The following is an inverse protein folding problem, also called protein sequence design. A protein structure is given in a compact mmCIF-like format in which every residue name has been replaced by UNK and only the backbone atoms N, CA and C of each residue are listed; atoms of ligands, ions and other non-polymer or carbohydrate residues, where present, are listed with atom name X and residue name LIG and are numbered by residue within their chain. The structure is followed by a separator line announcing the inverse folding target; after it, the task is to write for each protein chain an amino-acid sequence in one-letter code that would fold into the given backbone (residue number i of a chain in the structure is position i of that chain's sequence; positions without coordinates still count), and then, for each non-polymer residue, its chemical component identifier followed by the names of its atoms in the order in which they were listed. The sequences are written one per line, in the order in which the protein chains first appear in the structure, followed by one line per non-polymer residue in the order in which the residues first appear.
data_IF_956770315617
#
_entry.id   IF_956770315617
#
_cell.length_a   1.000
_cell.length_b   1.000
_cell.length_c   1.000
_cell.angle_alpha   90.00
_cell.angle_beta   90.00
_cell.angle_gamma   90.00
#
_symmetry.space_group_name_H-M   'P 1'
#
loop_
_entity.id
_entity.type
_entity.pdbx_description
1 polymer ?
#
# COMPACT_ATOMS: atom_id res chain seq x y z
N UNK A 1 47.87 -56.23 23.18
CA UNK A 1 48.84 -55.92 22.02
C UNK A 1 48.22 -54.52 21.53
N UNK A 2 48.55 -53.57 22.70
CA UNK A 2 49.37 -52.33 21.76
C UNK A 2 48.89 -51.47 20.51
N UNK A 3 48.12 -50.63 20.61
CA UNK A 3 48.64 -49.01 20.57
C UNK A 3 48.20 -48.21 21.33
N UNK A 4 48.70 -47.53 22.61
CA UNK A 4 48.26 -46.63 23.09
C UNK A 4 49.06 -45.64 22.07
N UNK A 5 48.79 -44.23 21.54
CA UNK A 5 49.50 -43.12 20.86
C UNK A 5 48.83 -41.95 21.06
N UNK A 6 49.73 -41.37 22.18
CA UNK A 6 49.31 -39.77 22.88
C UNK A 6 49.57 -38.61 22.06
N UNK A 7 48.96 -38.03 22.32
CA UNK A 7 49.50 -36.52 22.37
C UNK A 7 49.50 -35.28 21.56
N UNK A 8 48.83 -33.67 22.18
CA UNK A 8 49.48 -32.65 21.87
C UNK A 8 47.87 -31.78 20.89
N UNK A 9 47.80 -30.98 22.24
CA UNK A 9 47.13 -29.63 22.17
C UNK A 9 47.91 -28.94 21.05
N UNK A 10 47.00 -28.14 20.54
CA UNK A 10 47.58 -26.75 20.05
C UNK A 10 45.75 -25.79 19.78
N UNK A 11 45.96 -24.98 20.71
CA UNK A 11 45.19 -23.84 20.66
C UNK A 11 45.56 -22.85 19.62
N UNK A 12 44.38 -22.06 18.80
CA UNK A 12 44.55 -21.28 17.65
C UNK A 12 43.31 -20.51 17.37
N UNK A 13 43.82 -19.31 18.17
CA UNK A 13 42.37 -18.37 18.11
C UNK A 13 41.85 -18.32 16.67
N UNK A 14 40.62 -17.49 17.04
CA UNK A 14 39.67 -17.30 15.90
C UNK A 14 40.32 -15.98 14.54
N UNK A 15 40.81 -16.61 13.31
CA UNK A 15 41.38 -15.51 12.56
C UNK A 15 39.93 -14.45 11.97
N UNK A 16 40.87 -12.87 12.35
CA UNK A 16 40.23 -11.79 12.06
C UNK A 16 40.42 -11.41 10.18
N UNK A 17 39.00 -11.43 9.42
CA UNK A 17 38.79 -10.91 8.44
C UNK A 17 37.65 -10.27 8.57
N UNK A 18 37.78 -8.92 8.71
CA UNK A 18 37.67 -7.79 7.70
C UNK A 18 37.17 -7.47 6.56
N UNK A 19 36.02 -6.72 6.49
CA UNK A 19 35.76 -6.02 5.11
C UNK A 19 36.08 -5.60 4.47
N UNK A 20 35.19 -6.42 3.31
CA UNK A 20 34.78 -5.61 2.47
C UNK A 20 33.41 -5.40 2.12
N UNK A 21 32.12 -4.45 2.74
CA UNK A 21 32.22 -3.13 1.53
C UNK A 21 32.06 -3.66 0.17
N UNK A 22 30.41 -4.31 -0.40
CA UNK A 22 29.97 -4.02 -1.24
C UNK A 22 28.73 -2.55 -1.04
N UNK A 23 28.59 -1.75 -1.42
CA UNK A 23 29.02 -0.83 -2.86
C UNK A 23 27.48 -0.59 -3.49
N UNK A 24 26.47 0.12 -3.20
CA UNK A 24 25.79 0.73 -3.52
C UNK A 24 25.89 1.63 -4.55
N UNK A 25 25.42 0.95 -5.86
CA UNK A 25 25.36 1.37 -7.26
C UNK A 25 24.17 2.38 -7.64
N UNK A 26 24.55 3.50 -7.20
CA UNK A 26 23.19 4.73 -7.91
C UNK A 26 23.16 4.52 -9.39
N UNK A 27 22.70 4.06 -10.17
CA UNK A 27 22.71 4.05 -11.17
C UNK A 27 21.70 5.21 -11.86
N UNK A 28 22.52 6.53 -12.06
CA UNK A 28 21.81 7.85 -12.24
C UNK A 28 21.10 7.87 -13.69
N UNK A 29 20.09 8.56 -13.73
CA UNK A 29 18.79 9.27 -14.39
C UNK A 29 19.85 9.58 -15.91
N UNK A 30 18.88 9.52 -16.88
CA UNK A 30 19.19 9.81 -18.15
C UNK A 30 17.85 10.58 -18.61
N UNK A 31 17.70 11.92 -18.26
CA UNK A 31 16.78 12.76 -18.43
C UNK A 31 16.91 13.08 -20.16
N UNK A 32 16.59 12.93 -21.44
CA UNK A 32 16.45 13.64 -22.59
C UNK A 32 15.79 14.62 -22.62
N UNK A 33 16.46 15.74 -22.97
CA UNK A 33 15.54 17.59 -22.98
C UNK A 33 15.09 17.59 -24.33
N UNK A 34 14.44 18.41 -24.16
CA UNK A 34 14.33 19.54 -25.25
C UNK A 34 13.84 20.67 -24.45
N UNK A 35 14.73 22.11 -24.91
CA UNK A 35 14.74 22.96 -24.46
C UNK A 35 14.06 24.15 -25.22
N UNK A 36 13.49 24.60 -24.35
CA UNK A 36 13.04 26.17 -24.49
C UNK A 36 13.78 27.27 -23.90
N UNK A 37 14.64 27.95 -24.79
CA UNK A 37 15.39 29.94 -24.67
C UNK A 37 14.35 30.34 -23.88
N UNK A 38 14.79 31.54 -22.48
CA UNK A 38 14.62 32.17 -22.07
C UNK A 38 15.86 32.99 -22.18
N UNK A 39 15.96 34.41 -22.53
CA UNK A 39 17.21 35.11 -22.62
C UNK A 39 16.97 35.85 -21.68
N UNK A 40 18.38 36.46 -20.64
CA UNK A 40 18.68 37.66 -20.34
C UNK A 40 18.26 38.22 -19.11
N UNK A 41 19.36 38.13 -17.98
CA UNK A 41 19.47 39.51 -17.66
C UNK A 41 20.87 39.41 -16.83
N UNK A 42 21.93 39.85 -16.32
CA UNK A 42 23.27 39.78 -15.76
C UNK A 42 23.08 40.73 -14.42
N UNK A 43 23.90 40.20 -13.37
CA UNK A 43 23.70 40.44 -11.82
C UNK A 43 23.43 40.30 -10.77
N UNK A 44 23.49 39.60 -9.85
CA UNK A 44 23.97 39.91 -8.82
C UNK A 44 24.47 38.63 -7.76
N UNK A 45 26.14 38.41 -7.53
CA UNK A 45 26.29 37.61 -6.36
C UNK A 45 25.45 37.25 -5.41
N UNK A 46 25.24 35.87 -5.02
CA UNK A 46 24.88 35.78 -3.92
C UNK A 46 24.97 34.00 -3.32
N UNK A 47 25.94 33.95 -2.84
CA UNK A 47 25.93 32.57 -1.78
C UNK A 47 24.47 31.57 -1.62
N UNK A 48 23.48 31.88 -2.51
CA UNK A 48 22.32 30.66 -2.34
C UNK A 48 23.03 29.26 -1.95
N UNK A 49 23.20 28.61 -0.76
CA UNK A 49 22.97 27.35 -0.85
C UNK A 49 22.06 26.30 -1.29
N UNK A 50 22.12 26.15 -2.58
CA UNK A 50 21.15 25.48 -2.93
C UNK A 50 21.36 24.13 -2.42
N UNK A 51 20.41 23.97 -0.86
CA UNK A 51 20.17 22.51 -0.38
C UNK A 51 19.57 21.74 -1.79
N UNK A 52 20.02 20.44 -1.78
CA UNK A 52 19.78 19.92 -2.63
C UNK A 52 18.79 18.85 -1.48
N UNK A 53 17.31 19.25 -1.55
CA UNK A 53 16.10 19.00 -0.91
C UNK A 53 15.72 18.43 -1.90
N UNK A 54 15.87 17.75 -2.34
CA UNK A 54 15.06 16.54 -3.78
C UNK A 54 14.58 15.14 -4.05
N UNK A 55 15.23 14.42 -2.49
CA UNK A 55 14.75 13.11 -2.48
C UNK A 55 13.12 13.69 -2.08
N UNK A 56 12.43 12.67 -3.07
CA UNK A 56 10.83 12.98 -3.18
C UNK A 56 10.17 12.10 -1.63
N UNK A 57 9.23 12.52 -0.89
CA UNK A 57 9.20 12.10 0.11
C UNK A 57 8.21 10.46 -0.09
N UNK A 58 8.89 9.85 0.56
CA UNK A 58 8.70 8.04 0.77
C UNK A 58 8.40 6.95 1.49
N UNK A 59 7.71 6.42 1.72
CA UNK A 59 7.38 5.46 2.81
C UNK A 59 7.44 4.14 1.97
N UNK A 60 7.61 2.80 2.98
CA UNK A 60 7.23 1.86 2.80
C UNK A 60 7.00 0.75 3.53
N UNK A 61 5.87 0.24 4.24
CA UNK A 61 5.44 -0.74 5.43
C UNK A 61 5.30 -2.25 4.77
N UNK A 62 5.36 -3.15 6.25
CA UNK A 62 5.10 -4.58 5.33
C UNK A 62 4.61 -5.09 6.85
N UNK A 63 3.29 -5.74 6.78
CA UNK A 63 2.55 -6.14 7.32
C UNK A 63 1.72 -7.24 7.38
N UNK A 64 2.20 -8.16 7.83
CA UNK A 64 1.84 -9.30 7.35
C UNK A 64 0.55 -10.31 8.41
N UNK A 65 0.16 -11.21 7.69
CA UNK A 65 -1.18 -11.79 8.57
C UNK A 65 -0.56 -12.12 9.60
N UNK A 66 -1.45 -12.06 11.22
CA UNK A 66 -0.69 -12.84 12.34
C UNK A 66 -1.84 -13.19 13.48
N UNK A 67 -1.50 -13.92 14.35
CA UNK A 67 -2.21 -14.07 15.36
C UNK A 67 -2.23 -12.76 16.21
N UNK A 68 -3.17 -12.57 17.13
CA UNK A 68 -3.32 -10.95 18.22
C UNK A 68 -4.33 -11.65 18.96
N UNK A 69 -4.28 -10.77 20.80
CA UNK A 69 -4.85 -10.96 21.96
C UNK A 69 -6.32 -9.78 21.56
N UNK A 70 -6.06 -9.31 20.35
CA UNK A 70 -6.91 -8.64 19.94
C UNK A 70 -7.17 -6.94 20.29
N UNK A 71 -6.03 -6.75 20.52
CA UNK A 71 -5.62 -5.08 21.29
C UNK A 71 -3.90 -4.52 21.20
N UNK A 72 -3.19 -5.26 20.25
CA UNK A 72 -2.14 -5.10 20.08
C UNK A 72 -1.57 -5.85 18.30
N UNK A 73 -0.85 -5.46 18.00
CA UNK A 73 -0.46 -6.09 16.44
C UNK A 73 0.70 -5.38 15.86
N UNK A 74 1.39 -6.27 15.35
CA UNK A 74 3.19 -5.81 15.29
C UNK A 74 3.23 -5.48 13.69
N UNK A 75 3.94 -4.90 13.16
CA UNK A 75 4.56 -4.56 11.58
C UNK A 75 6.07 -4.60 11.56
N UNK A 76 6.11 -5.03 10.81
CA UNK A 76 7.46 -6.07 10.18
C UNK A 76 8.60 -5.46 9.81
N UNK A 77 8.48 -4.36 8.78
CA UNK A 77 9.49 -3.45 8.69
C UNK A 77 8.31 -2.01 8.36
N UNK A 78 9.08 -1.13 8.48
CA UNK A 78 8.60 0.83 8.49
C UNK A 78 9.75 1.07 7.93
N UNK A 79 9.67 1.63 6.55
CA UNK A 79 10.59 2.62 6.33
C UNK A 79 9.74 4.06 6.04
N UNK A 80 10.46 4.96 6.18
CA UNK A 80 10.26 6.42 6.43
C UNK A 80 11.19 7.38 5.79
N UNK A 81 11.10 8.23 4.61
CA UNK A 81 11.86 9.29 4.30
C UNK A 81 11.77 10.46 5.56
N UNK A 82 10.76 10.53 5.81
CA UNK A 82 11.14 12.08 7.08
C UNK A 82 10.17 10.83 8.45
N UNK A 83 10.06 11.76 9.16
CA UNK A 83 9.32 11.55 10.36
C UNK A 83 8.16 11.37 10.72
N UNK A 84 7.36 10.70 11.28
CA UNK A 84 5.72 9.80 11.09
C UNK A 84 5.87 9.05 12.21
N UNK A 85 4.24 8.09 11.57
CA UNK A 85 3.50 6.83 12.23
C UNK A 85 3.27 6.12 11.18
N UNK A 86 2.86 4.97 11.96
CA UNK A 86 1.85 4.19 11.25
C UNK A 86 0.51 4.08 12.08
N UNK A 87 -0.38 4.77 10.62
CA UNK A 87 -1.77 4.49 11.51
C UNK A 87 -2.45 3.33 10.61
N UNK A 88 -3.25 2.27 11.33
CA UNK A 88 -4.34 1.15 11.00
C UNK A 88 -5.51 1.68 11.16
N UNK A 89 -5.95 0.90 9.78
CA UNK A 89 -7.41 1.49 9.53
C UNK A 89 -7.97 -0.14 9.45
N UNK A 90 -9.37 0.21 9.68
CA UNK A 90 -10.51 -1.10 9.26
C UNK A 90 -10.90 -0.48 8.17
N UNK A 91 -11.10 -1.71 7.55
CA UNK A 91 -12.45 -1.66 6.28
C UNK A 91 -13.30 -0.91 5.67
N UNK A 92 -13.74 -0.24 6.51
CA UNK A 92 -14.72 0.82 6.56
C UNK A 92 -13.40 2.21 5.77
N UNK A 93 -12.86 2.31 5.63
CA UNK A 93 -11.63 3.14 4.69
C UNK A 93 -11.93 3.42 3.38
N UNK A 94 -12.45 1.69 2.78
CA UNK A 94 -12.99 1.57 1.38
C UNK A 94 -14.08 2.01 1.37
N UNK A 95 -15.32 2.15 2.30
CA UNK A 95 -16.93 3.02 2.31
C UNK A 95 -16.82 4.22 2.77
N UNK A 96 -15.12 4.81 2.46
CA UNK A 96 -15.01 6.19 2.62
C UNK A 96 -15.09 7.40 3.88
N UNK A 97 -15.00 6.36 5.47
CA UNK A 97 -15.08 6.57 6.37
C UNK A 97 -13.27 6.58 6.73
N UNK A 98 -12.64 7.93 6.34
CA UNK A 98 -11.31 7.93 6.13
C UNK A 98 -10.96 8.11 7.48
N UNK A 99 -11.29 9.18 7.80
CA UNK A 99 -10.70 9.74 9.39
C UNK A 99 -11.26 8.62 10.70
N UNK A 100 -12.28 7.82 10.19
CA UNK A 100 -13.02 6.91 11.70
C UNK A 100 -12.60 5.63 11.36
N UNK A 101 -12.02 5.33 10.30
CA UNK A 101 -11.68 3.97 9.87
C UNK A 101 -10.31 3.69 10.46
N UNK A 102 -9.73 4.82 11.50
CA UNK A 102 -8.33 4.52 12.18
C UNK A 102 -8.29 4.19 13.14
N UNK A 103 -8.23 3.00 13.02
CA UNK A 103 -8.38 2.07 14.89
C UNK A 103 -6.93 1.45 15.38
N UNK A 104 -5.69 2.27 15.40
CA UNK A 104 -4.79 2.23 16.04
C UNK A 104 -3.61 3.25 15.34
N UNK A 105 -2.81 3.65 16.38
CA UNK A 105 -1.46 4.37 15.89
C UNK A 105 -0.25 4.18 16.76
N UNK A 106 1.38 3.62 15.64
CA UNK A 106 2.25 3.46 16.49
C UNK A 106 2.72 4.75 17.11
N UNK A 107 4.02 4.81 18.39
CA UNK A 107 4.33 5.44 19.23
C UNK A 107 4.75 6.42 17.43
N UNK A 108 5.14 7.57 17.80
CA UNK A 108 6.62 8.53 16.75
C UNK A 108 7.83 7.28 15.90
N UNK A 109 7.36 7.76 14.66
CA UNK A 109 9.05 7.34 14.59
C UNK A 109 9.65 8.20 13.81
N UNK A 110 11.26 8.16 13.65
CA UNK A 110 12.32 8.97 13.06
C UNK A 110 12.17 8.18 11.66
N UNK A 111 12.76 9.06 10.62
CA UNK A 111 13.37 8.81 9.41
C UNK A 111 14.37 7.58 9.56
N UNK A 112 13.97 6.26 8.23
CA UNK A 112 14.69 5.25 8.28
C UNK A 112 14.54 4.27 8.89
N UNK A 113 14.75 3.06 8.46
CA UNK A 113 13.85 1.67 8.75
C UNK A 113 14.15 1.39 10.07
N UNK A 114 12.63 0.83 10.30
CA UNK A 114 12.36 0.34 11.72
C UNK A 114 11.67 -1.32 11.62
N UNK A 115 12.32 -1.44 12.89
CA UNK A 115 11.59 -3.32 12.63
C UNK A 115 10.44 -3.42 13.78
N UNK A 116 9.43 -4.78 13.84
CA UNK A 116 8.89 -5.29 14.69
C UNK A 116 8.43 -3.95 15.55
N UNK A 117 7.60 -3.36 15.24
CA UNK A 117 6.50 -1.86 15.70
C UNK A 117 5.12 -2.63 16.15
N UNK A 118 5.34 -2.93 17.50
CA UNK A 118 4.64 -3.19 18.24
C UNK A 118 2.96 -1.90 18.47
N UNK A 119 2.10 -1.94 17.61
CA UNK A 119 0.75 -1.03 17.82
C UNK A 119 -0.22 -1.14 18.58
N UNK A 120 -0.67 -0.44 19.53
CA UNK A 120 -1.91 -0.41 20.17
C UNK A 120 -2.78 0.10 19.31
N UNK A 121 -3.80 -0.93 19.08
CA UNK A 121 -5.49 -0.56 18.65
C UNK A 121 -6.54 -0.35 20.09
N UNK A 122 -7.27 0.66 19.53
CA UNK A 122 -8.28 1.16 20.29
C UNK A 122 -8.52 2.29 21.21
N UNK A 123 -6.90 2.60 21.05
CA UNK A 123 -6.68 3.61 22.15
C UNK A 123 -5.91 4.49 20.89
N UNK A 124 -6.68 5.60 20.50
CA UNK A 124 -6.34 6.44 19.59
C UNK A 124 -6.46 7.79 19.52
N UNK A 125 -5.60 8.92 19.64
CA UNK A 125 -6.34 10.36 20.34
C UNK A 125 -7.43 11.06 19.63
N UNK A 126 -8.06 11.60 19.93
CA UNK A 126 -9.24 12.15 18.73
C UNK A 126 -10.50 11.22 18.23
N UNK A 127 -10.27 10.21 18.89
CA UNK A 127 -11.48 8.66 18.11
C UNK A 127 -12.00 7.66 19.37
N UNK A 128 -13.03 7.72 19.40
CA UNK A 128 -14.10 6.73 20.13
C UNK A 128 -14.25 5.81 19.75
N UNK A 129 -14.11 4.69 20.53
CA UNK A 129 -14.71 3.18 19.89
C UNK A 129 -15.61 2.86 20.71
N UNK A 130 -16.68 2.06 20.03
CA UNK A 130 -17.50 1.06 20.83
C UNK A 130 -16.98 -0.18 21.29
N UNK A 131 -15.54 -0.54 20.95
CA UNK A 131 -14.92 -1.69 21.21
C UNK A 131 -13.55 -1.49 21.83
N UNK A 132 -13.65 -2.22 22.25
CA UNK A 132 -12.13 -2.35 23.30
C UNK A 132 -10.99 -3.54 22.83
N UNK A 133 -11.16 -3.93 21.54
CA UNK A 133 -10.32 -5.27 21.06
C UNK A 133 -11.38 -5.63 19.70
N UNK A 134 -10.31 -6.37 18.80
CA UNK A 134 -10.73 -7.25 17.48
C UNK A 134 -11.47 -7.92 18.30
N UNK A 135 -12.07 -8.70 17.40
CA UNK A 135 -12.93 -9.72 18.03
C UNK A 135 -13.14 -11.05 16.76
N UNK A 136 -12.21 -12.03 16.61
CA UNK A 136 -12.73 -12.95 15.34
C UNK A 136 -11.16 -12.39 14.45
N UNK A 137 -11.28 -12.63 13.27
CA UNK A 137 -10.99 -12.16 12.13
C UNK A 137 -11.21 -10.93 11.35
N UNK A 138 -10.05 -9.99 11.55
CA UNK A 138 -10.41 -8.76 10.79
C UNK A 138 -9.27 -8.45 9.60
N UNK A 139 -9.37 -7.75 8.76
CA UNK A 139 -9.16 -6.89 7.98
C UNK A 139 -8.54 -5.86 8.54
N UNK A 140 -7.04 -5.15 8.07
CA UNK A 140 -6.77 -3.91 8.86
C UNK A 140 -5.46 -3.46 7.57
N UNK A 141 -5.50 -2.41 7.40
CA UNK A 141 -4.58 -1.43 6.60
C UNK A 141 -3.24 -0.79 7.51
N UNK A 142 -1.97 -1.33 7.03
CA UNK A 142 -1.32 -0.56 8.01
C UNK A 142 -1.15 0.76 6.36
N UNK A 143 -1.03 2.01 7.30
CA UNK A 143 -0.84 3.23 6.47
C UNK A 143 0.38 3.98 6.84
N UNK A 144 1.51 4.23 6.61
CA UNK A 144 2.37 5.55 6.79
C UNK A 144 1.82 6.52 6.77
N UNK A 145 1.55 7.46 7.84
CA UNK A 145 1.26 8.96 7.53
C UNK A 145 3.03 9.95 8.52
N UNK A 146 2.77 11.10 8.33
CA UNK A 146 3.72 11.91 8.15
C UNK A 146 3.19 12.88 9.46
N UNK A 147 4.31 12.97 10.04
CA UNK A 147 4.42 14.26 11.48
C UNK A 147 4.94 15.62 10.96
N UNK A 148 4.03 16.25 10.63
CA UNK A 148 3.52 17.62 10.45
C UNK A 148 3.46 18.75 11.40
N UNK A 149 3.27 18.43 12.35
CA UNK A 149 2.83 19.66 13.96
C UNK A 149 4.15 19.88 14.63
N UNK A 150 5.20 19.30 14.04
CA UNK A 150 6.63 18.92 15.13
C UNK A 150 6.51 18.98 16.68
N UNK A 151 5.39 18.43 17.20
CA UNK A 151 4.99 18.17 18.57
C UNK A 151 4.97 16.71 18.62
N UNK A 152 5.38 15.72 17.98
CA UNK A 152 5.28 14.08 18.17
C UNK A 152 4.06 13.26 18.62
N UNK A 153 2.67 14.45 18.08
CA UNK A 153 1.30 13.61 19.05
C UNK A 153 1.03 13.50 16.93
N UNK A 154 0.04 12.74 16.75
CA UNK A 154 -0.85 12.44 15.85
C UNK A 154 -1.79 13.08 15.83
N UNK A 155 -2.20 13.86 14.84
CA UNK A 155 -3.16 15.26 14.97
C UNK A 155 -4.18 14.50 13.94
N UNK A 156 -4.16 13.52 12.98
CA UNK A 156 -5.05 13.37 11.49
C UNK A 156 -6.03 13.23 12.00
N UNK A 157 -6.89 12.58 13.46
CA UNK A 157 -7.94 12.64 13.86
C UNK A 157 -8.49 13.70 14.45
N UNK A 158 -7.86 14.47 15.51
CA UNK A 158 -8.24 15.25 16.23
C UNK A 158 -8.48 16.19 14.71
N UNK A 159 -7.92 16.90 14.00
CA UNK A 159 -7.60 18.01 12.70
C UNK A 159 -8.74 17.41 11.78
N UNK A 160 -9.57 16.53 11.94
CA UNK A 160 -10.49 16.05 10.76
C UNK A 160 -9.73 15.43 8.85
N UNK A 161 -7.94 15.04 9.49
CA UNK A 161 -7.34 15.11 7.57
C UNK A 161 -6.70 15.94 7.78
N UNK A 162 -6.59 17.70 8.60
CA UNK A 162 -5.82 18.85 7.75
C UNK A 162 -3.91 18.12 8.38
N UNK A 163 -3.91 18.16 9.23
CA UNK A 163 -2.39 17.61 9.85
C UNK A 163 -2.42 16.08 9.70
N UNK A 164 -1.16 15.64 9.85
CA UNK A 164 -0.67 14.07 10.04
C UNK A 164 -1.32 13.04 8.55
N UNK A 165 -1.82 13.99 7.46
CA UNK A 165 -2.05 13.04 6.08
C UNK A 165 -1.02 11.91 5.68
N UNK A 166 -1.77 10.87 4.86
CA UNK A 166 -0.41 9.84 4.47
C UNK A 166 0.82 9.82 4.13
N UNK A 167 1.94 9.69 4.07
CA UNK A 167 2.55 9.19 2.61
C UNK A 167 2.20 8.65 1.46
N UNK A 168 2.33 9.84 0.51
CA UNK A 168 1.54 9.75 -0.65
C UNK A 168 2.21 10.09 -1.85
N UNK A 169 2.25 9.01 -2.63
CA UNK A 169 3.11 9.07 -3.83
C UNK A 169 2.39 9.43 -5.27
N UNK A 170 2.08 10.20 -6.12
CA UNK A 170 1.36 10.88 -6.70
C UNK A 170 -0.25 11.00 -6.43
N UNK A 171 -0.31 11.13 -5.21
CA UNK A 171 -1.57 11.26 -4.62
C UNK A 171 -1.88 9.79 -3.93
N UNK A 172 -1.62 8.78 -4.28
CA UNK A 172 -1.91 7.54 -3.58
C UNK A 172 -0.82 7.43 -2.35
N UNK A 173 -1.36 6.75 -1.33
CA UNK A 173 -0.97 6.58 -0.26
C UNK A 173 -0.19 5.41 -0.01
N UNK A 174 0.53 5.27 0.44
CA UNK A 174 1.45 3.83 0.50
C UNK A 174 0.98 2.96 1.61
N UNK A 175 0.42 1.79 1.27
CA UNK A 175 -0.50 0.88 2.43
C UNK A 175 -0.05 -0.56 2.43
N UNK A 176 -0.33 -1.37 3.28
CA UNK A 176 -0.36 -2.48 3.16
C UNK A 176 -1.41 -3.57 3.79
N UNK A 177 -2.07 -4.62 3.55
CA UNK A 177 -2.93 -5.04 3.97
C UNK A 177 -2.82 -6.37 4.04
N UNK A 178 -3.17 -6.80 5.70
CA UNK A 178 -3.38 -8.30 6.26
C UNK A 178 -4.58 -8.46 7.17
N UNK A 179 -5.13 -9.78 7.48
CA UNK A 179 -5.92 -10.41 8.10
C UNK A 179 -4.73 -10.58 9.67
N UNK A 180 -5.38 -10.15 10.74
CA UNK A 180 -5.35 -10.53 12.21
C UNK A 180 -6.52 -11.39 12.87
N UNK A 181 -6.15 -12.61 13.83
CA UNK A 181 -7.14 -13.60 13.93
C UNK A 181 -6.83 -13.30 15.44
N UNK A 182 -8.21 -12.39 16.29
CA UNK A 182 -7.94 -12.15 17.32
C UNK A 182 -8.85 -13.28 18.53
N UNK A 183 -9.25 -14.20 18.13
CA UNK A 183 -10.19 -15.33 18.36
C UNK A 183 -9.13 -16.02 19.27
N UNK A 184 -7.75 -15.81 19.62
CA UNK A 184 -6.76 -16.09 20.98
C UNK A 184 -7.31 -15.40 22.36
N UNK A 185 -8.00 -14.46 22.23
CA UNK A 185 -8.40 -13.48 23.07
C UNK A 185 -9.27 -13.49 24.18
N UNK A 186 -10.10 -14.53 23.81
CA UNK A 186 -11.65 -14.78 24.57
C UNK A 186 -13.18 -15.33 24.62
N UNK A 187 -13.84 -15.93 25.07
CA UNK A 187 -14.56 -16.64 24.42
C UNK A 187 -15.53 -16.02 24.15
N UNK A 188 -15.50 -15.19 22.83
CA UNK A 188 -16.33 -14.75 21.92
C UNK A 188 -17.19 -15.62 21.11
N UNK A 189 -18.10 -16.06 21.04
CA UNK A 189 -18.95 -16.76 19.62
C UNK A 189 -18.29 -16.14 18.04
N UNK A 190 -17.31 -16.93 17.34
CA UNK A 190 -17.02 -16.29 16.10
C UNK A 190 -18.12 -15.74 15.41
N UNK A 191 -18.21 -14.23 14.70
CA UNK A 191 -18.26 -14.27 13.66
C UNK A 191 -18.02 -15.26 12.56
N UNK A 192 -18.53 -15.99 11.58
CA UNK A 192 -17.85 -16.82 10.98
C UNK A 192 -17.46 -16.22 10.04
N UNK A 193 -16.15 -16.08 9.36
CA UNK A 193 -15.36 -15.94 8.16
C UNK A 193 -16.36 -16.06 7.12
N UNK A 194 -16.50 -15.66 6.16
CA UNK A 194 -17.42 -15.59 5.10
C UNK A 194 -16.55 -17.39 4.39
N UNK A 195 -17.56 -17.88 4.40
CA UNK A 195 -17.50 -19.47 3.87
C UNK A 195 -17.09 -19.41 2.70
N UNK A 196 -15.72 -19.40 2.74
CA UNK A 196 -14.61 -19.55 0.94
C UNK A 196 -13.33 -19.10 1.29
N UNK A 197 -12.90 -17.84 2.43
CA UNK A 197 -11.56 -17.63 2.69
C UNK A 197 -10.65 -18.86 3.74
N UNK A 198 -11.98 -19.24 4.25
CA UNK A 198 -11.23 -20.59 4.96
C UNK A 198 -11.40 -21.76 4.35
N UNK A 199 -10.07 -22.08 4.35
CA UNK A 199 -9.85 -23.98 4.50
C UNK A 199 -10.51 -24.94 3.83
N UNK A 200 -10.79 -25.54 2.87
CA UNK A 200 -10.95 -26.73 2.36
C UNK A 200 -10.39 -27.83 3.20
N UNK A 201 -11.02 -28.31 4.24
CA UNK A 201 -9.85 -29.42 5.13
C UNK A 201 -10.53 -30.67 4.33
N UNK A 202 -9.27 -30.73 3.31
CA UNK A 202 -9.30 -31.95 2.78
C UNK A 202 -8.80 -32.87 3.66
N UNK A 203 -9.50 -33.95 4.14
CA UNK A 203 -9.39 -35.01 5.03
C UNK A 203 -8.86 -36.38 3.48
N UNK A 204 -7.29 -36.65 3.82
CA UNK A 204 -7.29 -37.50 2.43
C UNK A 204 -7.97 -38.96 3.17
N UNK A 205 -9.04 -39.53 2.95
CA UNK A 205 -9.18 -40.93 3.03
C UNK A 205 -8.82 -41.78 2.51
N UNK A 206 -7.83 -42.54 3.03
CA UNK A 206 -6.58 -43.17 2.36
C UNK A 206 -7.04 -44.31 2.81
N UNK A 207 -7.93 -45.15 2.92
CA UNK A 207 -8.03 -46.61 3.55
C UNK A 207 -6.66 -47.83 2.45
N UNK A 208 -5.71 -47.41 3.37
CA UNK A 208 -4.58 -48.41 2.87
C UNK A 208 -4.49 -49.19 3.65
N UNK A 209 -5.10 -50.55 3.54
CA UNK A 209 -4.45 -51.73 4.33
C UNK A 209 -2.95 -52.45 4.13
N UNK A 210 -2.47 -52.55 5.35
CA UNK A 210 -1.22 -52.87 5.59
C UNK A 210 -0.76 -54.66 4.92
N UNK A 211 0.02 -54.24 3.99
CA UNK A 211 0.48 -55.74 4.22
C UNK A 211 2.22 -55.96 3.76
N UNK A 212 2.40 -56.35 4.78
CA UNK A 212 3.79 -56.30 5.21
C UNK A 212 4.67 -57.72 4.36
N UNK A 213 5.57 -57.45 3.80
CA UNK A 213 6.58 -57.83 3.00
C UNK A 213 7.75 -57.23 3.09
N UNK A 214 9.05 -58.32 3.71
CA UNK A 214 10.45 -57.44 3.56
C UNK A 214 11.05 -57.66 2.69
N UNK A 215 11.65 -57.42 1.43
CA UNK A 215 12.60 -57.78 1.13
C UNK A 215 13.43 -56.98 0.63
N UNK A 216 15.11 -56.64 0.63
CA UNK A 216 15.68 -55.24 0.17
C UNK A 216 16.30 -55.61 -0.95
N UNK A 217 16.18 -54.12 -1.21
CA UNK A 217 17.24 -53.77 -2.67
C UNK A 217 17.37 -52.51 -2.44
N UNK A 218 18.59 -51.79 -1.63
CA UNK A 218 18.80 -50.35 -2.35
C UNK A 218 18.98 -50.08 -3.46
N UNK A 219 18.41 -48.73 -3.91
CA UNK A 219 18.60 -48.01 -5.09
C UNK A 219 17.67 -46.74 -5.15
N UNK A 220 18.58 -45.51 -5.40
CA UNK A 220 18.50 -44.52 -4.89
C UNK A 220 16.63 -43.85 -5.43
N UNK A 221 15.97 -43.42 -4.55
CA UNK A 221 14.55 -42.89 -4.44
C UNK A 221 15.03 -41.86 -3.54
N UNK A 222 15.34 -40.48 -4.68
CA UNK A 222 14.96 -38.86 -4.28
C UNK A 222 13.38 -39.01 -3.39
N UNK A 223 13.80 -39.43 -1.55
CA UNK A 223 12.31 -39.09 -1.11
C UNK A 223 12.78 -37.74 0.01
N UNK A 224 12.29 -36.15 -0.79
CA UNK A 224 11.88 -35.36 0.27
C UNK A 224 10.54 -34.87 -0.28
N UNK A 225 9.54 -35.79 -0.03
CA UNK A 225 8.50 -35.49 -0.08
C UNK A 225 8.90 -34.97 1.40
N UNK A 226 9.04 -33.74 2.27
CA UNK A 226 8.72 -32.96 2.84
C UNK A 226 7.09 -31.97 2.72
N UNK A 227 6.14 -33.06 3.39
CA UNK A 227 4.83 -32.03 3.12
C UNK A 227 5.20 -30.75 3.91
N UNK A 228 5.72 -29.92 3.56
CA UNK A 228 5.66 -28.53 3.74
C UNK A 228 4.17 -28.07 2.82
N UNK A 229 4.26 -27.25 4.10
CA UNK A 229 2.42 -26.45 3.88
C UNK A 229 2.48 -25.98 2.73
N UNK A 230 1.89 -25.50 1.69
CA UNK A 230 2.19 -24.56 0.41
C UNK A 230 1.77 -22.98 0.81
N UNK A 231 2.77 -22.45 0.95
CA UNK A 231 2.83 -21.23 0.81
C UNK A 231 3.35 -19.82 -0.16
N UNK A 232 2.99 -19.04 -0.04
CA UNK A 232 3.45 -17.39 -0.92
C UNK A 232 4.06 -16.42 -0.60
N UNK A 233 4.10 -15.28 -0.87
CA UNK A 233 4.49 -14.17 -1.02
C UNK A 233 4.08 -13.48 -2.40
N UNK A 234 3.45 -12.19 -1.88
CA UNK A 234 2.74 -11.04 -3.31
C UNK A 234 2.93 -9.93 -3.07
N UNK A 235 3.88 -9.38 -3.72
CA UNK A 235 4.21 -7.44 -3.70
C UNK A 235 3.12 -7.00 -4.75
N UNK A 236 2.60 -5.85 -4.56
CA UNK A 236 2.08 -5.16 -5.31
C UNK A 236 2.00 -3.65 -4.99
N UNK A 237 2.74 -2.77 -5.78
CA UNK A 237 2.79 -1.40 -5.63
C UNK A 237 1.36 -0.17 -6.34
N UNK A 238 1.76 0.54 -6.02
CA UNK A 238 0.72 1.77 -6.68
C UNK A 238 1.32 1.71 -8.03
N UNK A 239 0.44 2.08 -8.73
CA UNK A 239 0.94 2.31 -10.73
C UNK A 239 -0.45 2.68 -10.97
N UNK A 240 -0.29 2.88 -12.47
CA UNK A 240 -1.42 4.05 -13.50
C UNK A 240 -1.55 2.46 -14.51
N UNK A 241 -2.58 1.70 -14.06
CA UNK A 241 -3.40 0.85 -15.75
C UNK A 241 -2.89 1.34 -16.97
N UNK A 242 -1.96 0.28 -17.40
CA UNK A 242 -1.50 0.80 -18.89
C UNK A 242 -1.84 -0.53 -19.81
N UNK A 243 -2.40 -0.23 -20.66
CA UNK A 243 -2.85 -1.43 -22.02
C UNK A 243 -4.04 -2.59 -21.51
N UNK A 244 -5.30 -1.83 -20.86
CA UNK A 244 -5.97 -2.59 -19.23
C UNK A 244 -5.29 -3.45 -18.60
N UNK A 245 -3.99 -3.73 -18.39
CA UNK A 245 -3.19 -4.33 -17.37
C UNK A 245 -2.65 -3.71 -16.43
N UNK A 246 -2.32 -4.64 -15.29
CA UNK A 246 -1.48 -4.08 -14.16
C UNK A 246 -0.40 -4.99 -13.98
N UNK A 247 0.46 -4.88 -13.15
CA UNK A 247 1.87 -5.62 -13.32
C UNK A 247 2.08 -5.82 -11.30
N UNK A 248 2.55 -7.38 -11.41
CA UNK A 248 2.40 -7.58 -9.93
C UNK A 248 4.29 -7.46 -9.69
N UNK A 249 4.58 -6.77 -8.99
CA UNK A 249 5.96 -6.62 -8.59
C UNK A 249 6.72 -8.03 -8.24
N UNK A 250 6.51 -8.51 -7.31
CA UNK A 250 6.97 -9.96 -6.84
C UNK A 250 5.97 -11.23 -6.58
N UNK A 251 6.00 -12.34 -7.02
CA UNK A 251 5.15 -13.42 -6.01
C UNK A 251 5.99 -14.50 -5.95
N UNK A 252 5.90 -15.19 -4.89
CA UNK A 252 6.60 -16.33 -4.66
C UNK A 252 5.82 -17.04 -4.59
N UNK A 253 5.56 -18.62 -5.09
CA UNK A 253 4.92 -19.80 -4.95
C UNK A 253 5.71 -20.70 -4.62
N UNK A 254 5.39 -21.26 -3.66
CA UNK A 254 5.94 -22.71 -2.92
C UNK A 254 5.64 -23.55 -4.28
N UNK A 255 4.57 -23.56 -4.74
CA UNK A 255 4.03 -24.66 -5.60
C UNK A 255 3.45 -23.92 -6.81
N UNK A 256 2.60 -24.36 -7.91
CA UNK A 256 2.38 -24.02 -8.99
C UNK A 256 0.91 -23.13 -8.66
N UNK A 257 0.09 -22.06 -9.59
CA UNK A 257 -0.91 -21.49 -9.08
C UNK A 257 -1.02 -19.99 -10.33
N UNK A 258 -1.64 -19.24 -9.57
CA UNK A 258 -2.06 -17.96 -10.32
C UNK A 258 -2.12 -17.26 -9.08
N UNK A 259 -2.19 -15.66 -9.99
CA UNK A 259 -2.52 -14.50 -9.13
C UNK A 259 -3.69 -13.63 -9.55
N UNK A 260 -4.85 -14.34 -8.88
CA UNK A 260 -6.19 -13.61 -8.81
C UNK A 260 -5.87 -11.92 -8.49
N UNK A 261 -6.26 -10.82 -9.00
CA UNK A 261 -6.81 -9.54 -8.40
C UNK A 261 -8.12 -9.58 -8.12
N UNK A 262 -8.31 -9.13 -7.33
CA UNK A 262 -9.35 -8.65 -6.45
C UNK A 262 -9.60 -7.10 -6.44
N UNK A 263 -10.90 -6.73 -6.45
CA UNK A 263 -11.05 -5.00 -6.10
C UNK A 263 -11.75 -5.12 -4.39
N UNK A 264 -12.05 -3.84 -3.90
CA UNK A 264 -12.47 -3.55 -2.87
C UNK A 264 -13.81 -4.34 -2.49
N UNK A 265 -14.71 -4.85 -3.45
CA UNK A 265 -16.09 -5.47 -3.19
C UNK A 265 -15.80 -7.38 -2.57
N UNK A 266 -14.00 -7.65 -2.51
CA UNK A 266 -13.70 -8.78 -1.99
C UNK A 266 -13.36 -8.48 -0.02
N UNK A 267 -13.82 -7.31 0.38
CA UNK A 267 -13.29 -6.81 1.83
C UNK A 267 -14.97 -6.79 1.99
N UNK A 268 -16.36 -6.23 1.14
CA UNK A 268 -17.65 -6.59 1.57
C UNK A 268 -18.16 -7.85 1.85
N UNK A 269 -17.07 -9.07 1.64
CA UNK A 269 -17.47 -10.27 1.51
C UNK A 269 -17.99 -10.70 -0.39
N UNK A 270 -17.67 -10.12 -1.18
CA UNK A 270 -18.20 -10.42 -2.52
C UNK A 270 -17.02 -11.12 -2.83
N UNK A 271 -16.57 -12.81 -2.98
CA UNK A 271 -15.69 -13.20 -2.96
C UNK A 271 -15.09 -13.31 -4.10
N UNK A 272 -16.10 -14.04 -4.86
CA UNK A 272 -16.07 -14.11 -6.51
C UNK A 272 -16.24 -13.51 -7.25
N UNK A 273 -17.58 -12.42 -6.83
CA UNK A 273 -17.86 -11.52 -8.05
C UNK A 273 -16.54 -10.54 -7.95
N UNK A 274 -15.79 -10.36 -6.81
CA UNK A 274 -14.53 -9.22 -6.78
C UNK A 274 -13.33 -9.67 -7.47
N UNK A 275 -13.56 -10.69 -7.97
CA UNK A 275 -12.24 -11.36 -9.10
C UNK A 275 -12.29 -10.46 -10.40
N UNK A 276 -11.34 -9.83 -10.22
CA UNK A 276 -11.42 -8.58 -11.92
C UNK A 276 -10.36 -8.67 -12.70
N UNK A 277 -9.33 -9.98 -12.59
CA UNK A 277 -8.24 -9.92 -13.47
C UNK A 277 -7.54 -11.77 -12.75
N UNK A 278 -7.00 -12.51 -13.74
CA UNK A 278 -6.37 -13.29 -13.31
C UNK A 278 -5.33 -13.14 -14.68
N UNK A 279 -3.88 -13.82 -13.61
CA UNK A 279 -2.40 -14.26 -14.27
C UNK A 279 -2.41 -15.32 -15.04
N UNK A 280 -1.95 -15.35 -16.37
CA UNK A 280 -1.34 -16.99 -16.43
C UNK A 280 -0.88 -17.68 -15.32
N UNK A 281 -0.72 -19.35 -15.60
CA UNK A 281 -0.37 -20.41 -14.64
C UNK A 281 1.34 -20.05 -14.20
N UNK A 282 1.16 -19.99 -13.17
CA UNK A 282 2.83 -19.71 -12.73
C UNK A 282 3.61 -21.09 -12.38
N UNK A 283 4.46 -21.43 -12.84
CA UNK A 283 5.21 -22.45 -12.07
C UNK A 283 5.50 -22.19 -10.32
N UNK A 284 6.25 -23.08 -9.95
CA UNK A 284 6.84 -22.90 -8.40
C UNK A 284 7.92 -22.28 -8.53
N UNK A 285 8.39 -20.96 -7.52
CA UNK A 285 9.41 -20.34 -7.65
C UNK A 285 8.87 -18.52 -7.47
N UNK A 286 9.79 -17.66 -7.77
CA UNK A 286 9.97 -16.36 -7.69
C UNK A 286 9.65 -15.77 -9.37
N UNK A 287 8.64 -15.03 -9.49
CA UNK A 287 8.46 -14.59 -10.55
C UNK A 287 8.41 -12.79 -10.49
N UNK A 288 8.34 -12.57 -11.09
CA UNK A 288 8.82 -10.98 -11.19
C UNK A 288 7.84 -10.38 -12.42
N UNK A 289 7.61 -9.05 -12.39
CA UNK A 289 6.57 -8.09 -12.98
C UNK A 289 5.76 -9.36 -14.37
N UNK A 290 4.56 -9.82 -13.35
CA UNK A 290 3.83 -10.23 -13.60
C UNK A 290 2.79 -9.58 -13.91
N UNK A 291 2.60 -9.27 -15.39
CA UNK A 291 1.21 -8.67 -15.98
C UNK A 291 -0.04 -9.57 -15.59
N UNK A 292 -0.89 -8.79 -15.38
CA UNK A 292 -2.21 -9.07 -15.21
C UNK A 292 -3.40 -8.23 -15.91
N UNK A 293 -4.15 -8.92 -17.04
CA UNK A 293 -5.17 -8.41 -17.32
C UNK A 293 -6.23 -8.11 -17.08
N UNK A 294 -6.67 -6.72 -16.86
CA UNK A 294 -8.06 -6.13 -16.38
C UNK A 294 -9.25 -6.65 -17.02
N UNK A 295 -10.50 -7.24 -16.54
CA UNK A 295 -11.30 -7.62 -17.23
C UNK A 295 -12.34 -6.82 -17.84
N UNK A 296 -12.25 -5.57 -16.85
CA UNK A 296 -12.86 -4.50 -17.27
C UNK A 296 -12.34 -3.04 -16.56
N UNK A 297 -11.36 -2.52 -17.04
CA UNK A 297 -10.72 -1.48 -15.94
C UNK A 297 -11.45 -0.39 -15.42
N UNK A 298 -12.38 0.16 -16.21
CA UNK A 298 -13.51 0.70 -15.75
C UNK A 298 -14.72 0.29 -14.68
N UNK A 299 -14.79 -0.95 -14.81
CA UNK A 299 -15.78 -1.77 -13.89
C UNK A 299 -14.85 -1.85 -12.19
N UNK A 300 -13.58 -1.25 -12.15
CA UNK A 300 -12.95 -1.49 -10.69
C UNK A 300 -13.97 -0.83 -9.81
N UNK A 301 -14.22 -1.01 -8.66
CA UNK A 301 -14.99 -0.23 -7.78
C UNK A 301 -13.56 0.78 -6.92
N UNK A 302 -14.67 2.49 -7.62
CA UNK A 302 -13.78 3.43 -6.83
C UNK A 302 -14.53 3.52 -5.45
N UNK A 303 -13.18 3.76 -4.30
CA UNK A 303 -13.35 4.12 -3.49
C UNK A 303 -12.95 5.84 -2.97
N UNK A 304 -13.92 6.75 -2.01
CA UNK A 304 -13.62 7.89 -1.77
C UNK A 304 -12.45 8.00 -1.07
N UNK A 305 -11.78 8.41 -1.87
CA UNK A 305 -10.21 8.19 -0.80
C UNK A 305 -9.89 10.29 -0.90
N UNK A 306 -9.69 10.79 -0.32
CA UNK A 306 -9.12 12.39 -0.20
C UNK A 306 -7.63 12.20 -0.91
N UNK A 307 -7.49 13.52 -1.46
CA UNK A 307 -7.84 14.20 -2.01
C UNK A 307 -8.32 13.82 -3.76
N UNK A 308 -8.29 12.49 -4.05
CA UNK A 308 -9.00 12.14 -5.36
C UNK A 308 -9.09 10.27 -5.63
N UNK A 309 -10.53 9.91 -5.77
CA UNK A 309 -10.65 8.59 -5.67
C UNK A 309 -9.81 7.35 -6.07
N UNK A 310 -9.64 6.75 -5.35
CA UNK A 310 -8.66 5.39 -5.67
C UNK A 310 -9.52 4.21 -5.96
N UNK A 311 -8.57 3.16 -6.79
CA UNK A 311 -9.00 2.30 -7.12
C UNK A 311 -8.24 0.68 -6.58
N UNK A 312 -9.00 0.05 -5.23
CA UNK A 312 -7.79 -0.44 -4.72
C UNK A 312 -7.98 -1.48 -5.48
N UNK A 313 -6.60 -2.62 -5.53
CA UNK A 313 -6.41 -3.59 -5.83
C UNK A 313 -6.39 -4.73 -5.38
N UNK A 314 -5.88 -5.72 -4.63
CA UNK A 314 -6.20 -6.81 -3.57
C UNK A 314 -5.36 -8.12 -4.18
N UNK A 315 -3.79 -8.13 -5.01
CA UNK A 315 -3.84 -9.32 -5.38
C UNK A 315 -3.59 -10.34 -4.11
N UNK A 316 -4.14 -11.46 -4.62
CA UNK A 316 -4.47 -12.60 -4.04
C UNK A 316 -3.68 -13.82 -4.62
N UNK A 317 -2.55 -14.74 -4.33
CA UNK A 317 -2.15 -15.93 -4.63
C UNK A 317 -3.27 -16.96 -4.41
N UNK A 318 -3.62 -17.89 -5.80
CA UNK A 318 -4.33 -18.89 -5.59
C UNK A 318 -3.07 -20.37 -6.07
N UNK A 319 -3.78 -21.08 -5.84
CA UNK A 319 -2.81 -23.17 -5.48
C UNK A 319 -3.80 -23.71 -6.54
N UNK A 320 -3.18 -24.19 -7.75
CA UNK A 320 -3.41 -25.00 -8.74
C UNK A 320 -3.76 -26.32 -8.13
N UNK A 321 -4.94 -26.50 -7.40
CA UNK A 321 -4.95 -27.57 -6.66
C UNK A 321 -5.76 -29.49 -7.10
N UNK A 322 -6.42 -29.09 -8.63
CA UNK A 322 -6.33 -30.27 -9.43
C UNK A 322 -5.64 -30.18 -10.40
N UNK A 323 -4.73 -29.42 -10.11
CA UNK A 323 -3.20 -29.83 -10.86
C UNK A 323 -3.30 -29.80 -12.86
N UNK A 324 -4.33 -29.03 -12.85
CA UNK A 324 -5.01 -28.64 -14.58
C UNK A 324 -4.08 -27.85 -15.57
N UNK A 325 -3.90 -26.31 -14.57
CA UNK A 325 -3.26 -25.39 -14.95
C UNK A 325 -3.88 -24.44 -15.67
N UNK A 326 -5.22 -24.62 -15.09
CA UNK A 326 -6.67 -23.43 -15.25
C UNK A 326 -7.34 -22.70 -13.76
N UNK A 327 -7.28 -21.89 -13.92
CA UNK A 327 -8.21 -21.17 -12.59
C UNK A 327 -9.58 -21.47 -12.52
N UNK A 328 -9.94 -22.10 -11.69
CA UNK A 328 -11.45 -22.57 -11.63
C UNK A 328 -12.10 -22.24 -10.15
N UNK A 329 -11.42 -21.08 -9.34
CA UNK A 329 -12.25 -20.77 -8.62
C UNK A 329 -13.00 -20.23 -8.15
N UNK A 330 -13.71 -19.48 -9.23
CA UNK A 330 -14.51 -18.96 -9.69
C UNK A 330 -15.98 -19.51 -10.10
N UNK A 331 -15.44 -20.59 -11.04
CA UNK A 331 -16.47 -21.54 -11.47
C UNK A 331 -16.91 -22.49 -10.68
N UNK A 332 -15.89 -23.29 -9.92
CA UNK A 332 -16.08 -23.92 -9.17
C UNK A 332 -16.88 -23.67 -7.79
N UNK A 333 -17.28 -22.36 -7.04
CA UNK A 333 -17.32 -21.41 -5.82
C UNK A 333 -16.34 -21.56 -5.05
N UNK A 334 -15.16 -21.82 -5.32
CA UNK A 334 -13.60 -22.24 -3.81
C UNK A 334 -13.76 -23.36 -3.88
N UNK A 335 -14.44 -24.71 -4.45
CA UNK A 335 -13.58 -25.93 -4.38
C UNK A 335 -12.18 -26.05 -4.81
N UNK A 336 -12.07 -26.08 -6.08
CA UNK A 336 -10.67 -25.50 -6.65
C UNK A 336 -10.42 -24.17 -6.74
N UNK A 337 -8.69 -24.39 -6.82
CA UNK A 337 -7.86 -23.23 -6.89
C UNK A 337 -8.17 -22.34 -5.51
N UNK A 338 -8.05 -22.76 -4.18
CA UNK A 338 -8.33 -21.71 -3.24
C UNK A 338 -6.99 -20.90 -2.26
N UNK A 339 -6.96 -19.90 -2.08
CA UNK A 339 -6.01 -19.13 -2.39
C UNK A 339 -5.14 -19.84 -0.81
N UNK A 340 -3.70 -19.16 -1.79
CA UNK A 340 -2.52 -19.68 -0.77
C UNK A 340 -2.86 -18.96 0.27
N UNK A 341 -2.74 -19.56 1.90
CA UNK A 341 -2.89 -18.95 3.14
C UNK A 341 -1.66 -18.92 4.27
N UNK A 342 -1.36 -17.77 4.55
CA UNK A 342 -0.43 -18.19 5.99
C UNK A 342 -1.19 -17.60 7.28
N UNK A 343 -1.36 -17.96 8.10
CA UNK A 343 -1.18 -17.74 9.69
C UNK A 343 -2.75 -18.60 9.43
N UNK A 344 -3.55 -19.14 8.73
CA UNK A 344 -4.44 -19.78 8.17
C UNK A 344 -5.60 -18.56 7.59
N UNK A 345 -4.98 -17.30 6.97
CA UNK A 345 -5.94 -16.86 6.48
C UNK A 345 -5.33 -16.27 5.22
N UNK A 346 -5.85 -15.69 3.75
CA UNK A 346 -5.19 -15.60 2.77
C UNK A 346 -4.52 -14.54 2.66
N UNK A 347 -3.31 -15.07 1.79
CA UNK A 347 -2.05 -14.31 1.15
C UNK A 347 -2.74 -13.13 0.47
N UNK A 348 -2.24 -11.93 0.94
CA UNK A 348 -2.81 -11.00 0.32
C UNK A 348 -1.51 -9.53 0.27
N UNK A 349 -1.98 -8.67 -0.84
CA UNK A 349 -1.28 -7.26 -0.53
C UNK A 349 -2.66 -5.98 -1.32
N UNK A 350 -2.24 -5.16 -1.30
CA UNK A 350 -2.83 -4.47 -1.26
C UNK A 350 -2.15 -3.08 -2.30
N UNK A 351 -2.18 -2.75 -3.56
CA UNK A 351 -2.10 -1.30 -3.95
C UNK A 351 -3.27 -0.55 -5.11
N UNK A 352 -3.25 0.79 -5.31
CA UNK A 352 -4.00 1.30 -5.61
C UNK A 352 -3.65 1.63 -7.26
N UNK A 353 -4.68 1.71 -8.17
CA UNK A 353 -4.41 1.89 -9.38
C UNK A 353 -5.31 2.93 -9.76
N UNK A 354 -4.63 3.92 -10.86
CA UNK A 354 -4.90 5.05 -11.62
C UNK A 354 -5.06 4.46 -12.88
N UNK A 355 -6.29 4.73 -13.78
CA UNK A 355 -6.91 4.92 -14.90
C UNK A 355 -6.85 6.01 -15.56
N UNK A 356 -5.75 6.14 -16.41
CA UNK A 356 -5.55 7.68 -17.41
C UNK A 356 -7.31 7.88 -17.79
N UNK A 357 -7.56 8.94 -17.35
CA UNK A 357 -8.68 9.74 -17.99
C UNK A 357 -8.56 9.94 -19.28
N UNK A 358 -9.14 9.25 -20.19
CA UNK A 358 -9.11 9.49 -21.38
C UNK A 358 -9.23 11.19 -21.71
N UNK A 359 -8.16 11.38 -22.16
CA UNK A 359 -7.85 12.93 -21.94
C UNK A 359 -9.14 14.02 -22.62
N UNK A 360 -9.34 15.04 -21.31
CA UNK A 360 -10.31 15.70 -21.78
C UNK A 360 -9.41 16.95 -23.20
N UNK A 361 -9.99 16.44 -23.81
CA UNK A 361 -9.51 17.23 -24.87
C UNK A 361 -10.07 19.08 -24.76
N UNK A 362 -8.74 19.49 -23.80
CA UNK A 362 -8.87 21.03 -24.10
C UNK A 362 -8.62 21.73 -25.39
N UNK A 363 -9.48 21.84 -26.05
CA UNK A 363 -9.54 22.03 -26.73
C UNK A 363 -8.57 23.32 -27.05
N UNK A 364 -7.41 23.61 -27.83
CA UNK A 364 -6.64 24.66 -27.66
C UNK A 364 -7.41 25.31 -28.61
N UNK A 365 -8.43 26.42 -28.30
CA UNK A 365 -8.64 27.63 -29.03
C UNK A 365 -7.35 28.18 -29.94
N UNK A 366 -7.30 27.81 -31.48
CA UNK A 366 -6.31 28.82 -32.30
C UNK A 366 -6.66 30.08 -31.81
N UNK A 367 -5.47 30.93 -31.46
CA UNK A 367 -5.66 32.07 -31.27
C UNK A 367 -5.56 32.56 -32.41
N UNK A 368 -6.27 33.67 -32.71
CA UNK A 368 -6.34 34.64 -33.89
C UNK A 368 -5.24 35.05 -33.95
N UNK A 369 -4.08 35.36 -35.48
CA UNK A 369 -3.20 36.39 -35.22
C UNK A 369 -3.30 37.80 -34.96
N UNK A 370 -2.85 38.39 -33.97
CA UNK A 370 -2.32 40.12 -34.44
C UNK A 370 -1.42 40.49 -34.76
N UNK A 371 -1.10 40.67 -35.84
CA UNK A 371 -0.01 41.12 -36.66
C UNK A 371 0.25 42.52 -35.96
N UNK A 372 1.49 42.44 -35.72
CA UNK A 372 2.32 43.75 -34.62
C UNK A 372 3.39 44.53 -35.47
N UNK A 373 2.28 45.53 -36.06
CA UNK A 373 3.07 46.68 -37.18
C UNK A 373 3.93 47.48 -35.78
N UNK A 374 4.97 47.61 -36.14
CA UNK A 374 6.35 48.51 -36.06
C UNK A 374 5.79 49.83 -35.64
N UNK A 375 6.05 51.20 -34.63
CA UNK A 375 5.55 52.63 -34.86
C UNK A 375 7.21 53.09 -34.66
N UNK A 376 6.36 53.91 -35.98
CA UNK A 376 7.17 55.13 -36.41
C UNK A 376 6.46 56.49 -35.79
N UNK A 377 7.17 57.60 -35.17
CA UNK A 377 6.66 58.61 -34.74
C UNK A 377 5.92 59.82 -35.76
N UNK A 378 5.16 60.69 -34.92
CA UNK A 378 5.83 61.91 -34.47
C UNK A 378 4.34 62.92 -34.16
N UNK A 379 4.65 63.60 -33.45
CA UNK A 379 4.17 65.32 -33.29
C UNK A 379 2.90 65.75 -32.29
N UNK A 380 3.03 66.30 -31.67
CA UNK A 380 2.01 67.46 -30.74
C UNK A 380 1.43 67.69 -31.29
N UNK A 381 0.39 67.87 -30.16
CA UNK A 381 -0.46 69.45 -30.17
C UNK A 381 -1.39 68.97 -28.82
N UNK A 382 -1.65 69.80 -27.73
CA UNK A 382 -2.30 70.46 -26.89
C UNK A 382 -3.66 70.74 -26.71
N UNK A 383 -4.23 70.47 -25.38
CA UNK A 383 -5.03 71.05 -24.34
C UNK A 383 -6.17 70.21 -23.72
N UNK A 384 -6.14 70.50 -22.25
CA UNK A 384 -6.62 71.36 -21.16
C UNK A 384 -8.31 70.71 -21.50
N UNK A 385 -9.07 70.41 -20.26
CA UNK A 385 -8.81 71.03 -18.66
C UNK A 385 -9.49 70.27 -18.08
N UNK A 386 -9.30 70.28 -16.45
CA UNK A 386 -9.82 70.27 -15.20
C UNK A 386 -10.68 69.38 -14.69
N UNK A 387 -10.23 69.13 -13.41
CA UNK A 387 -11.65 68.57 -12.40
C UNK A 387 -11.63 67.78 -11.57
N UNK A 388 -10.25 68.57 -10.22
CA UNK A 388 -10.37 68.30 -8.78
C UNK A 388 -11.65 67.47 -8.05
N UNK A 389 -11.00 66.56 -7.06
CA UNK A 389 -11.09 65.87 -6.21
C UNK A 389 -12.19 65.94 -5.29
N UNK A 390 -12.02 64.86 -4.01
CA UNK A 390 -12.71 64.88 -2.40
C UNK A 390 -14.21 63.99 -2.65
N UNK A 391 -14.50 63.25 -1.66
CA UNK A 391 -13.31 63.01 0.02
C UNK A 391 -14.04 61.76 0.96
N UNK A 392 -13.99 61.84 1.92
CA UNK A 392 -13.82 60.67 2.59
C UNK A 392 -15.05 60.47 3.29
N UNK A 393 -15.10 59.83 4.70
CA UNK A 393 -16.07 59.90 5.59
C UNK A 393 -17.52 58.19 5.80
N UNK A 394 -18.02 57.50 6.44
CA UNK A 394 -17.76 57.25 7.71
C UNK A 394 -18.10 56.33 7.81
N UNK A 395 -18.29 55.11 9.04
CA UNK A 395 -19.18 54.43 9.73
C UNK A 395 -20.19 54.36 10.00
N UNK A 396 -21.07 53.51 10.46
CA UNK A 396 -22.15 53.19 10.70
C UNK A 396 -22.87 51.52 11.57
N UNK A 397 -22.64 51.67 12.71
CA UNK A 397 -22.97 50.50 13.59
C UNK A 397 -24.50 50.39 13.51
N UNK A 398 -25.19 49.90 13.49
CA UNK A 398 -26.51 49.87 14.19
C UNK A 398 -27.20 48.38 14.59
N UNK A 399 -27.29 48.37 15.81
CA UNK A 399 -27.89 47.53 16.80
C UNK A 399 -29.44 47.51 16.26
N UNK A 400 -30.33 46.21 16.37
CA UNK A 400 -31.65 45.66 16.56
C UNK A 400 -32.16 44.60 17.52
N UNK A 401 -31.40 44.64 18.83
CA UNK A 401 -32.88 43.94 19.58
C UNK A 401 -34.40 44.03 19.26
N UNK A 402 -35.25 43.55 19.28
CA UNK A 402 -36.95 43.31 19.52
C UNK A 402 -37.09 42.31 19.88
N UNK A 403 -37.40 41.45 21.29
CA UNK A 403 -38.05 40.76 21.54
C UNK A 403 -39.70 41.21 21.54
N UNK A 404 -40.66 40.17 21.53
CA UNK A 404 -41.90 40.46 22.35
C UNK A 404 -43.20 39.85 21.95
N UNK A 405 -43.91 38.74 21.87
CA UNK A 405 -45.34 38.33 22.05
C UNK A 405 -46.30 38.56 20.89
N UNK A 406 -46.91 38.08 20.56
CA UNK A 406 -48.33 37.41 20.88
C UNK A 406 -48.84 35.97 19.74
N UNK A 407 -49.89 34.95 20.39
CA UNK A 407 -50.49 34.94 21.32
C UNK A 407 -50.59 33.26 21.80
#
# INVERSE_FOLDING_TARGET
MTDESTDRSATGEPSRRTFLKSGALATGALAVGTGAVVAGQSGDDGDGEESQETGGQFASVQFANQSSDGTTVSVDEVTLSDSGYVAFHDVSLFEGDVIESVVGVSEYLEPGVTYGTDVTLFDVAGADFETESLTGTGALVAMPHRETGDDESYDFVDSEGEEDGPFAEAGLPAVDLAFVDATGGGEGTATETPDGMGTATATPDGTGTPTDTPDGTATGTETGSDDATPFATVDFENQAVADDAVTVGEALLSEGGFVALHDARLLGGELFESVVGVSEYLEPGVHRAVEVALDDPSAIAEVPFPPAPAKPLVPMPHLDTDDDDSYDFVDSEGEDDGPYTAEGQAVVDLGFVTTEDEGTDTGTAEGEDTDTGTPVGTDTETATETGTPDGTETATETDAGTATDIA
#
